data_IF_212349993982
#
_entry.id   IF_212349993982
#
_cell.length_a   1.000
_cell.length_b   1.000
_cell.length_c   1.000
_cell.angle_alpha   90.00
_cell.angle_beta   90.00
_cell.angle_gamma   90.00
#
_symmetry.space_group_name_H-M   'P 1'
#
loop_
_entity.id
_entity.type
_entity.pdbx_description
1 polymer ?
#
# COMPACT_ATOMS: atom_id res chain seq x y z
N UNK A 1 1.63 -27.72 -27.14
CA UNK A 1 1.50 -26.49 -28.16
C UNK A 1 0.34 -26.45 -29.15
N UNK A 2 -0.94 -26.31 -28.18
CA UNK A 2 -2.15 -26.09 -28.69
C UNK A 2 -2.77 -26.15 -30.13
N UNK A 3 -3.69 -25.95 -30.55
CA UNK A 3 -4.12 -25.47 -32.24
C UNK A 3 -4.90 -24.19 -31.61
N UNK A 4 -5.03 -23.46 -31.02
CA UNK A 4 -5.53 -22.23 -30.56
C UNK A 4 -4.14 -20.88 -30.20
N UNK A 5 -2.61 -21.99 -30.20
CA UNK A 5 -1.34 -21.39 -29.74
C UNK A 5 -0.95 -20.71 -31.35
N UNK A 6 -1.08 -21.53 -32.43
CA UNK A 6 -0.85 -21.17 -33.64
C UNK A 6 -1.75 -20.52 -34.10
N UNK A 7 -3.30 -20.27 -33.30
CA UNK A 7 -4.16 -19.15 -34.22
C UNK A 7 -3.84 -17.92 -33.77
N UNK A 8 -3.61 -17.95 -32.37
CA UNK A 8 -3.33 -16.24 -31.77
C UNK A 8 -1.72 -16.10 -32.32
N UNK A 9 -1.04 -16.87 -32.76
CA UNK A 9 0.57 -15.97 -33.72
C UNK A 9 0.21 -15.83 -35.21
N UNK A 10 -0.81 -16.53 -35.48
CA UNK A 10 -1.02 -16.05 -36.79
C UNK A 10 -2.09 -14.78 -37.05
N UNK A 11 -3.12 -14.82 -35.69
CA UNK A 11 -4.00 -13.10 -35.21
C UNK A 11 -2.88 -12.17 -35.81
N UNK A 12 -1.52 -12.56 -34.78
CA UNK A 12 -0.54 -11.42 -34.74
C UNK A 12 0.16 -10.72 -35.86
N UNK A 13 0.45 -11.91 -36.43
CA UNK A 13 1.31 -11.68 -37.60
C UNK A 13 0.69 -10.73 -38.80
N UNK A 14 -1.31 -11.12 -39.17
CA UNK A 14 -1.91 -10.57 -39.90
C UNK A 14 -1.73 -9.13 -39.70
N UNK A 15 -1.88 -8.45 -38.05
CA UNK A 15 -2.11 -7.28 -37.50
C UNK A 15 -0.42 -6.35 -37.72
N UNK A 16 0.24 -7.12 -38.25
CA UNK A 16 1.28 -6.26 -38.44
C UNK A 16 1.61 -5.62 -39.82
N UNK A 17 0.46 -6.07 -40.78
CA UNK A 17 0.63 -5.63 -42.66
C UNK A 17 -0.39 -4.70 -42.96
N UNK A 18 -1.28 -4.37 -41.86
CA UNK A 18 -1.79 -2.81 -41.81
C UNK A 18 -1.29 -1.98 -40.97
N UNK A 19 -0.55 -1.26 -41.25
CA UNK A 19 -0.54 -0.02 -40.76
C UNK A 19 -1.38 1.24 -40.10
N UNK A 20 -1.74 1.05 -38.80
CA UNK A 20 -2.39 2.08 -37.64
C UNK A 20 -2.83 0.78 -36.51
N UNK A 21 -1.92 0.47 -36.23
CA UNK A 21 -1.58 -0.24 -34.57
C UNK A 21 -1.45 0.95 -33.64
N UNK A 22 -2.63 1.56 -33.44
CA UNK A 22 -2.70 2.95 -32.38
C UNK A 22 -2.62 1.63 -31.41
N UNK A 23 -1.01 1.53 -30.50
CA UNK A 23 -0.71 0.92 -28.99
C UNK A 23 -1.14 2.45 -28.50
N UNK A 24 -2.43 2.35 -27.90
CA UNK A 24 -3.19 3.43 -26.96
C UNK A 24 -1.86 2.46 -25.61
N UNK A 25 -0.55 2.43 -25.25
CA UNK A 25 -0.02 2.36 -23.85
C UNK A 25 -0.77 2.96 -22.83
N UNK A 26 -1.71 2.39 -21.92
CA UNK A 26 -2.47 2.18 -20.71
C UNK A 26 -1.42 2.80 -20.13
N UNK A 27 -1.39 4.15 -19.35
CA UNK A 27 -0.34 4.54 -18.59
C UNK A 27 -0.67 4.07 -17.15
N UNK A 28 0.61 3.20 -16.90
CA UNK A 28 0.90 2.51 -15.35
C UNK A 28 1.37 3.30 -14.59
N UNK A 29 0.11 3.79 -13.55
CA UNK A 29 0.55 4.59 -11.82
C UNK A 29 0.43 3.31 -10.99
N UNK A 30 1.43 3.63 -9.70
CA UNK A 30 1.38 2.30 -9.03
C UNK A 30 2.02 3.61 -7.87
N UNK A 31 1.00 5.26 -7.58
CA UNK A 31 1.36 6.37 -7.04
C UNK A 31 1.88 6.95 -7.50
N UNK A 32 1.24 8.43 -7.72
CA UNK A 32 1.94 9.43 -7.69
C UNK A 32 1.05 11.23 -7.74
N UNK A 33 0.62 11.85 -7.20
CA UNK A 33 1.42 13.35 -7.17
C UNK A 33 1.31 13.87 -5.89
N UNK A 34 1.88 14.68 -5.52
CA UNK A 34 2.60 15.73 -3.91
C UNK A 34 2.14 17.45 -3.73
N UNK A 35 1.86 17.78 -3.59
CA UNK A 35 2.81 18.91 -2.49
C UNK A 35 2.23 19.31 -1.77
N UNK A 36 3.11 20.16 -0.22
CA UNK A 36 2.73 20.25 1.04
C UNK A 36 3.76 21.36 1.27
N UNK A 37 2.90 22.70 1.96
CA UNK A 37 3.68 23.58 2.20
C UNK A 37 3.46 24.26 3.46
N UNK A 38 4.12 24.49 4.20
CA UNK A 38 3.19 25.28 5.64
C UNK A 38 3.85 25.47 6.91
N UNK A 39 3.55 26.02 8.09
CA UNK A 39 4.02 26.07 9.43
C UNK A 39 3.26 25.58 9.80
N UNK A 40 2.81 24.15 10.69
CA UNK A 40 1.84 23.94 12.02
C UNK A 40 3.04 23.90 13.18
N UNK A 41 1.96 24.54 13.71
CA UNK A 41 2.28 24.89 15.15
C UNK A 41 0.77 25.07 16.07
N UNK A 42 0.82 23.87 16.80
CA UNK A 42 -0.55 23.83 17.42
C UNK A 42 0.23 22.38 18.78
N UNK A 43 -0.53 22.44 19.76
CA UNK A 43 0.00 21.60 21.47
C UNK A 43 -0.90 21.37 20.89
N UNK A 44 -1.19 19.45 20.70
CA UNK A 44 -1.45 18.47 20.91
C UNK A 44 -1.11 17.41 21.67
N UNK A 45 -2.10 16.50 22.18
CA UNK A 45 -2.39 15.44 22.92
C UNK A 45 -3.56 14.46 22.56
N UNK A 46 -2.61 13.26 22.20
CA UNK A 46 -3.16 11.96 21.73
C UNK A 46 -3.18 10.80 22.43
N UNK A 47 -3.77 9.28 22.31
CA UNK A 47 -3.39 8.31 22.89
C UNK A 47 -3.57 7.85 21.71
N UNK A 48 -2.41 6.55 21.10
CA UNK A 48 -2.52 5.84 20.41
C UNK A 48 -1.93 4.59 20.52
N UNK A 49 -2.30 3.37 19.39
CA UNK A 49 -1.77 2.08 19.58
C UNK A 49 -0.36 2.04 19.04
N UNK A 50 0.16 1.34 19.01
CA UNK A 50 2.04 0.92 18.31
C UNK A 50 1.93 -0.74 18.45
N UNK A 51 2.44 -1.17 17.21
CA UNK A 51 2.71 -2.15 16.91
C UNK A 51 4.49 -2.01 16.62
N UNK A 52 5.00 -2.98 16.86
CA UNK A 52 6.11 -3.47 17.56
C UNK A 52 6.55 -4.89 16.69
N UNK A 53 7.17 -5.06 15.97
CA UNK A 53 7.78 -6.40 14.96
C UNK A 53 8.06 -7.16 16.34
N UNK A 54 7.74 -8.79 16.41
CA UNK A 54 8.51 -9.34 17.45
C UNK A 54 10.45 -9.39 17.27
N UNK A 55 10.93 -9.12 16.14
CA UNK A 55 12.34 -8.64 15.91
C UNK A 55 12.77 -7.10 15.99
N UNK A 56 11.73 -6.42 16.55
CA UNK A 56 12.37 -5.38 16.60
C UNK A 56 13.43 -5.04 17.55
N UNK A 57 13.80 -5.51 18.51
CA UNK A 57 14.87 -5.20 19.34
C UNK A 57 16.13 -6.35 19.22
N UNK A 58 15.92 -7.29 18.30
CA UNK A 58 17.00 -8.39 17.63
C UNK A 58 18.15 -7.69 17.38
N UNK A 59 17.87 -6.28 16.85
CA UNK A 59 19.04 -5.33 16.29
C UNK A 59 18.69 -4.19 16.27
N UNK A 60 19.74 -3.82 17.04
CA UNK A 60 19.60 -1.84 17.00
C UNK A 60 20.34 -1.36 16.17
N UNK A 61 20.82 -1.69 14.82
CA UNK A 61 21.37 -1.36 13.90
C UNK A 61 20.09 -1.11 12.58
N UNK A 62 19.26 -2.01 12.75
CA UNK A 62 17.71 -1.57 11.77
C UNK A 62 17.27 -0.77 11.95
N UNK A 63 17.27 -0.19 10.79
CA UNK A 63 15.96 0.70 10.35
C UNK A 63 14.77 0.15 10.33
N UNK A 64 13.28 0.63 10.47
CA UNK A 64 12.27 0.36 10.66
C UNK A 64 11.00 1.07 9.39
N UNK A 65 10.71 0.70 8.69
CA UNK A 65 9.84 1.39 7.94
C UNK A 65 8.26 1.50 8.53
N UNK A 66 7.57 2.75 9.01
CA UNK A 66 6.98 3.53 9.10
C UNK A 66 5.52 3.33 8.92
N UNK A 67 4.62 3.03 8.91
CA UNK A 67 2.86 3.72 8.80
C UNK A 67 2.45 4.34 9.74
N UNK A 68 2.08 5.69 9.06
CA UNK A 68 1.48 6.05 10.34
C UNK A 68 -0.22 5.83 9.51
N UNK A 69 -0.99 4.92 10.48
CA UNK A 69 -2.18 5.06 10.36
C UNK A 69 -2.98 6.08 10.87
N UNK A 70 -4.10 6.86 10.31
CA UNK A 70 -5.19 7.83 10.64
C UNK A 70 -6.24 7.04 10.59
N UNK A 71 -7.20 7.00 11.34
CA UNK A 71 -8.40 6.30 11.31
C UNK A 71 -9.46 7.39 10.88
N UNK A 72 -10.55 6.53 10.70
CA UNK A 72 -11.56 7.04 10.27
C UNK A 72 -12.88 7.78 11.03
N UNK A 73 -13.47 8.13 10.22
CA UNK A 73 -14.74 8.81 10.99
C UNK A 73 -15.37 7.92 12.26
N UNK A 74 -15.43 6.42 12.15
CA UNK A 74 -16.47 5.75 12.73
C UNK A 74 -15.84 5.17 13.91
N UNK A 75 -14.46 4.84 13.93
CA UNK A 75 -13.28 5.16 15.13
C UNK A 75 -12.97 5.76 16.25
N UNK A 76 -13.23 7.59 15.68
CA UNK A 76 -13.10 8.49 16.54
C UNK A 76 -13.95 7.97 18.05
N UNK A 77 -13.38 8.81 18.92
CA UNK A 77 -13.68 8.95 20.31
C UNK A 77 -12.64 8.44 21.05
N UNK A 78 -13.02 8.23 22.78
CA UNK A 78 -11.96 7.93 24.15
C UNK A 78 -11.45 6.20 23.68
N UNK A 79 -12.24 5.32 23.10
CA UNK A 79 -11.81 4.06 23.65
C UNK A 79 -10.95 3.75 22.13
N UNK A 80 -10.05 3.50 22.47
CA UNK A 80 -8.47 3.29 21.54
C UNK A 80 -8.47 1.69 20.78
N UNK A 81 -9.35 0.66 21.94
CA UNK A 81 -9.74 -0.46 21.32
C UNK A 81 -10.55 -0.51 19.75
N UNK A 82 -11.33 0.38 19.60
CA UNK A 82 -11.82 0.93 18.38
C UNK A 82 -10.66 1.33 17.27
N UNK A 83 -9.75 1.42 17.48
CA UNK A 83 -8.91 1.60 15.80
C UNK A 83 -8.78 0.06 15.54
N UNK A 84 -9.03 -0.93 16.49
CA UNK A 84 -8.82 -2.13 15.98
C UNK A 84 -9.48 -2.95 14.79
N UNK A 85 -10.78 -2.05 14.87
CA UNK A 85 -12.17 -2.57 13.77
C UNK A 85 -11.65 -2.80 12.53
N UNK A 86 -10.43 -1.98 11.97
CA UNK A 86 -10.05 -2.14 10.61
C UNK A 86 -8.77 -1.15 10.54
N UNK A 87 -8.26 -1.54 9.12
CA UNK A 87 -7.24 -0.63 8.56
C UNK A 87 -5.73 -1.95 9.45
N UNK A 88 -4.59 -1.05 9.15
CA UNK A 88 -3.11 -2.23 9.65
C UNK A 88 -3.75 -2.37 10.73
N UNK A 89 -3.94 -1.64 11.98
CA UNK A 89 -3.93 -2.44 13.41
C UNK A 89 -4.64 -3.52 13.39
N UNK A 90 -5.63 -3.65 12.81
CA UNK A 90 -6.50 -5.12 12.97
C UNK A 90 -5.69 -6.37 12.32
N UNK A 91 -4.86 -6.15 11.41
CA UNK A 91 -3.97 -7.18 10.97
C UNK A 91 -2.78 -7.25 11.52
N UNK A 92 -2.32 -6.39 12.05
CA UNK A 92 -0.60 -6.71 12.48
C UNK A 92 -0.78 -7.40 14.51
N UNK A 93 -1.93 -7.37 14.64
CA UNK A 93 -2.74 -7.84 16.25
C UNK A 93 -2.85 -9.40 15.49
N UNK A 94 -2.68 -10.44 14.83
CA UNK A 94 -2.43 -11.21 14.32
C UNK A 94 -1.13 -11.82 13.63
N UNK A 95 -0.25 -10.52 13.23
CA UNK A 95 0.66 -11.05 12.11
C UNK A 95 1.91 -10.70 13.36
N UNK A 96 2.71 -11.33 14.22
CA UNK A 96 3.69 -10.55 14.85
C UNK A 96 5.27 -10.68 14.35
N UNK A 97 5.22 -10.90 13.03
CA UNK A 97 6.07 -10.75 11.98
C UNK A 97 6.11 -10.02 10.84
N UNK A 98 5.02 -8.66 10.99
CA UNK A 98 4.59 -7.43 10.07
C UNK A 98 6.05 -6.91 10.06
N UNK A 99 6.75 -6.89 8.67
CA UNK A 99 7.78 -5.99 8.88
C UNK A 99 7.86 -3.94 8.60
N UNK A 100 6.77 -3.81 9.36
CA UNK A 100 6.60 -2.58 9.65
C UNK A 100 5.97 -1.83 11.24
N UNK A 101 6.44 -0.68 12.14
CA UNK A 101 6.25 -0.49 13.12
C UNK A 101 4.96 0.31 12.30
N UNK A 102 3.82 -0.42 13.11
CA UNK A 102 2.63 0.70 13.02
C UNK A 102 2.21 1.63 14.16
#
# INVERSE_FOLDING_TARGET
MNRYDKLILLFCAIALLNHNVLICADEFSLQSTHSFEGVVSKKVAYKYLQFLPESYDHDSSKEWPLILFLHGVGERGSDLQKVKVHGPPKIVDSRPDFPFVV
#
